data_IF_939997307444
#
_entry.id   IF_939997307444
#
_cell.length_a   1.000
_cell.length_b   1.000
_cell.length_c   1.000
_cell.angle_alpha   90.00
_cell.angle_beta   90.00
_cell.angle_gamma   90.00
#
_symmetry.space_group_name_H-M   'P 1'
#
loop_
_entity.id
_entity.type
_entity.pdbx_description
1 polymer ?
#
# COMPACT_ATOMS: atom_id res chain seq x y z
N UNK A 1 -42.54 -47.98 -28.27
CA UNK A 1 -42.17 -48.05 -26.97
C UNK A 1 -40.65 -47.82 -27.31
N UNK A 2 -40.22 -46.77 -27.37
CA UNK A 2 -38.64 -46.77 -27.48
C UNK A 2 -37.84 -47.06 -26.36
N UNK A 3 -36.94 -48.56 -26.80
CA UNK A 3 -36.23 -49.09 -25.58
C UNK A 3 -34.81 -48.26 -25.79
N UNK A 4 -34.82 -48.25 -24.68
CA UNK A 4 -33.29 -47.17 -24.73
C UNK A 4 -32.57 -48.03 -24.48
N UNK A 5 -30.95 -48.43 -25.13
CA UNK A 5 -30.41 -49.66 -24.54
C UNK A 5 -29.64 -49.23 -23.70
N UNK A 6 -29.79 -49.99 -22.68
CA UNK A 6 -28.49 -50.07 -21.13
C UNK A 6 -27.57 -49.23 -21.26
N UNK A 7 -26.40 -48.92 -22.44
CA UNK A 7 -25.11 -48.22 -22.62
C UNK A 7 -25.31 -47.40 -22.87
N UNK A 8 -26.68 -46.74 -23.41
CA UNK A 8 -26.59 -45.37 -23.24
C UNK A 8 -27.25 -44.62 -22.13
N UNK A 9 -27.93 -45.65 -21.36
CA UNK A 9 -28.23 -44.85 -19.65
C UNK A 9 -26.97 -44.55 -19.06
N UNK A 10 -26.28 -45.93 -18.96
CA UNK A 10 -24.79 -45.44 -17.81
C UNK A 10 -24.14 -44.17 -18.76
N UNK A 11 -23.76 -43.91 -19.76
CA UNK A 11 -23.51 -42.58 -20.16
C UNK A 11 -23.90 -41.73 -20.17
N UNK A 12 -25.48 -41.16 -20.06
CA UNK A 12 -26.37 -40.35 -19.67
C UNK A 12 -26.29 -40.07 -18.01
N UNK A 13 -26.14 -41.09 -17.31
CA UNK A 13 -25.95 -41.15 -15.92
C UNK A 13 -24.41 -40.53 -15.48
N UNK A 14 -23.04 -41.03 -15.82
CA UNK A 14 -22.12 -41.01 -16.22
C UNK A 14 -21.57 -39.07 -16.21
N UNK A 15 -22.38 -38.48 -17.17
CA UNK A 15 -22.67 -36.84 -17.64
C UNK A 15 -23.01 -35.96 -16.87
N UNK A 16 -24.29 -36.44 -16.23
CA UNK A 16 -24.74 -36.37 -15.35
C UNK A 16 -24.16 -36.17 -13.73
N UNK A 17 -23.26 -36.96 -13.49
CA UNK A 17 -22.74 -36.60 -12.53
C UNK A 17 -20.97 -36.32 -12.43
N UNK A 18 -20.99 -36.35 -13.75
CA UNK A 18 -19.22 -35.52 -14.26
C UNK A 18 -20.17 -34.09 -14.03
N UNK A 19 -21.42 -33.47 -14.37
CA UNK A 19 -21.49 -32.05 -14.42
C UNK A 19 -22.13 -31.82 -13.03
N UNK A 20 -22.18 -32.62 -12.02
CA UNK A 20 -22.79 -32.30 -10.78
C UNK A 20 -21.31 -32.26 -9.77
N UNK A 21 -20.67 -33.07 -10.14
CA UNK A 21 -19.15 -32.70 -9.34
C UNK A 21 -18.52 -31.82 -10.39
N UNK A 22 -18.05 -30.78 -11.33
CA UNK A 22 -17.52 -29.73 -12.20
C UNK A 22 -18.47 -29.01 -11.49
N UNK A 23 -19.81 -29.00 -11.25
CA UNK A 23 -20.42 -27.55 -10.60
C UNK A 23 -19.89 -27.11 -9.14
N UNK A 24 -19.80 -28.47 -8.43
CA UNK A 24 -19.46 -28.49 -6.74
C UNK A 24 -18.26 -27.84 -6.83
N UNK A 25 -17.68 -28.55 -7.13
CA UNK A 25 -15.94 -28.16 -7.66
C UNK A 25 -15.51 -26.90 -7.71
N UNK A 26 -16.87 -26.19 -8.77
CA UNK A 26 -16.32 -24.72 -9.15
C UNK A 26 -16.40 -23.95 -8.31
N UNK A 27 -17.91 -24.07 -7.56
CA UNK A 27 -18.43 -23.49 -6.07
C UNK A 27 -17.85 -23.43 -4.98
N UNK A 28 -16.89 -24.73 -4.70
CA UNK A 28 -16.19 -24.92 -3.74
C UNK A 28 -14.87 -24.26 -4.10
N UNK A 29 -14.44 -24.03 -5.09
CA UNK A 29 -12.79 -23.80 -5.63
C UNK A 29 -13.10 -21.98 -5.04
N UNK A 30 -14.11 -21.22 -5.77
CA UNK A 30 -15.14 -19.66 -5.57
C UNK A 30 -14.68 -19.46 -4.40
N UNK A 31 -15.28 -20.40 -3.42
CA UNK A 31 -15.83 -19.86 -1.99
C UNK A 31 -14.33 -19.95 -1.00
N UNK A 32 -13.45 -20.81 -1.47
CA UNK A 32 -11.92 -21.04 -1.14
C UNK A 32 -11.29 -19.86 -1.52
N UNK A 33 -11.46 -19.53 -2.77
CA UNK A 33 -10.50 -18.43 -3.26
C UNK A 33 -10.85 -17.02 -2.55
N UNK A 34 -12.35 -16.78 -2.50
CA UNK A 34 -12.51 -15.77 -1.77
C UNK A 34 -12.43 -15.58 -0.33
N UNK A 35 -12.72 -16.51 0.54
CA UNK A 35 -12.15 -16.23 1.83
C UNK A 35 -10.22 -16.09 2.00
N UNK A 36 -10.20 -16.72 0.67
CA UNK A 36 -8.22 -16.19 0.96
C UNK A 36 -8.14 -14.95 0.80
N UNK A 37 -8.90 -14.62 -0.18
CA UNK A 37 -8.54 -13.21 -0.53
C UNK A 37 -8.95 -12.05 0.55
N UNK A 38 -10.24 -12.39 1.23
CA UNK A 38 -10.86 -11.80 2.50
C UNK A 38 -9.33 -11.67 3.55
N UNK A 39 -9.14 -12.82 4.10
CA UNK A 39 -8.05 -12.87 5.15
C UNK A 39 -6.82 -12.14 4.60
N UNK A 40 -6.75 -11.78 3.38
CA UNK A 40 -5.53 -11.92 3.22
C UNK A 40 -5.32 -10.50 3.65
N UNK A 41 -6.79 -9.50 2.62
CA UNK A 41 -6.59 -7.98 2.76
C UNK A 41 -6.40 -7.54 4.27
N UNK A 42 -7.53 -8.15 4.98
CA UNK A 42 -7.95 -8.12 6.45
C UNK A 42 -6.26 -7.98 7.31
N UNK A 43 -5.41 -9.01 6.73
CA UNK A 43 -4.19 -8.81 7.45
C UNK A 43 -3.72 -7.58 6.94
N UNK A 44 -3.38 -6.94 5.71
CA UNK A 44 -2.80 -5.72 5.60
C UNK A 44 -3.51 -4.87 6.03
N UNK A 45 -4.62 -4.61 5.39
CA UNK A 45 -4.80 -3.37 6.65
C UNK A 45 -4.65 -3.57 7.81
N UNK A 46 -4.69 -4.29 8.40
CA UNK A 46 -4.00 -4.69 10.13
C UNK A 46 -3.01 -3.96 10.25
N UNK A 47 -2.11 -4.48 9.23
CA UNK A 47 -0.66 -4.29 9.13
C UNK A 47 -0.41 -2.35 8.89
N UNK A 48 -1.16 -1.47 8.03
CA UNK A 48 -0.88 -0.80 7.43
C UNK A 48 -1.37 0.04 8.70
N UNK A 49 -2.95 0.11 9.12
CA UNK A 49 -2.95 0.62 10.76
C UNK A 49 -1.89 0.47 12.07
N UNK A 50 -1.47 -0.45 12.40
CA UNK A 50 -0.38 -0.97 13.14
C UNK A 50 0.70 -0.34 12.59
N UNK A 51 1.27 -0.25 11.25
CA UNK A 51 2.25 0.48 11.25
C UNK A 51 2.18 2.41 11.27
N UNK A 52 1.28 2.34 10.44
CA UNK A 52 0.65 3.90 10.73
C UNK A 52 0.41 4.62 11.99
N UNK A 53 0.30 3.64 12.79
CA UNK A 53 -0.23 3.94 14.56
C UNK A 53 1.29 4.40 15.31
N UNK A 54 1.97 3.42 14.45
CA UNK A 54 3.94 3.55 15.34
C UNK A 54 4.39 4.34 14.73
N UNK A 55 3.94 4.60 13.62
CA UNK A 55 5.32 6.22 12.78
C UNK A 55 4.61 7.54 13.05
N UNK A 56 3.20 7.54 13.20
CA UNK A 56 2.82 8.62 13.81
C UNK A 56 2.58 9.11 14.92
N UNK A 57 3.06 8.18 16.58
CA UNK A 57 3.90 8.40 17.35
C UNK A 57 4.83 8.68 17.39
N UNK A 58 5.23 8.88 16.49
CA UNK A 58 7.07 8.32 16.31
C UNK A 58 7.43 9.72 16.02
N UNK A 59 6.62 10.52 14.78
CA UNK A 59 6.83 11.20 13.74
C UNK A 59 5.69 12.35 13.50
N UNK A 60 5.12 12.49 13.93
CA UNK A 60 3.74 13.49 14.19
C UNK A 60 3.92 14.87 14.42
N UNK A 61 5.41 15.08 14.83
CA UNK A 61 5.60 17.00 15.41
C UNK A 61 6.39 16.94 14.15
N UNK A 62 7.34 15.97 13.70
CA UNK A 62 8.00 16.68 12.49
C UNK A 62 7.57 16.79 11.20
N UNK A 63 5.94 16.06 10.93
CA UNK A 63 5.33 15.64 10.32
C UNK A 63 4.12 17.16 10.03
N UNK A 64 3.95 17.41 11.12
CA UNK A 64 3.00 18.21 11.43
C UNK A 64 3.49 19.83 11.17
N UNK A 65 4.75 20.35 11.42
CA UNK A 65 5.27 21.21 11.03
C UNK A 65 5.89 21.82 10.22
N UNK A 66 5.33 21.20 8.50
CA UNK A 66 5.57 21.10 7.79
C UNK A 66 4.44 21.32 6.51
N UNK A 67 3.40 21.23 7.09
CA UNK A 67 1.82 21.65 6.21
C UNK A 67 0.54 21.33 6.57
N UNK A 68 -0.72 22.64 6.22
CA UNK A 68 -2.15 21.71 6.32
C UNK A 68 -2.17 21.06 4.90
N UNK A 69 -1.40 20.66 4.12
CA UNK A 69 -1.71 19.52 3.52
C UNK A 69 -1.88 18.30 3.42
N UNK A 70 -3.38 17.72 3.58
CA UNK A 70 -3.63 16.40 4.02
C UNK A 70 -2.95 15.61 3.00
N UNK A 71 -2.90 15.61 2.03
CA UNK A 71 -2.82 14.66 0.69
C UNK A 71 -1.10 14.74 1.11
N UNK A 72 -0.04 15.82 1.51
CA UNK A 72 1.11 15.45 1.12
C UNK A 72 1.29 14.63 2.77
N UNK A 73 0.63 14.72 3.89
CA UNK A 73 0.96 13.94 5.31
C UNK A 73 1.01 12.26 4.91
N UNK A 74 -0.87 12.10 4.36
CA UNK A 74 -0.91 10.68 3.98
C UNK A 74 -0.21 9.85 3.21
N UNK A 75 0.46 11.06 2.12
CA UNK A 75 1.34 10.19 1.11
C UNK A 75 2.76 9.85 1.56
N UNK A 76 3.12 10.78 2.67
CA UNK A 76 4.58 10.22 3.28
C UNK A 76 4.30 9.16 4.62
N UNK A 77 3.49 8.93 5.36
CA UNK A 77 3.02 7.79 6.11
C UNK A 77 3.04 6.59 4.91
N UNK A 78 2.48 6.78 4.30
CA UNK A 78 2.12 5.77 3.28
C UNK A 78 3.26 4.99 2.12
N UNK A 79 4.24 5.67 1.95
CA UNK A 79 5.38 5.95 1.64
C UNK A 79 6.35 5.18 2.59
N UNK A 80 6.17 5.83 3.83
CA UNK A 80 7.27 5.09 5.03
C UNK A 80 6.64 3.30 5.66
N UNK A 81 5.05 3.39 5.32
CA UNK A 81 4.06 1.97 5.43
C UNK A 81 5.16 0.76 4.62
N UNK A 82 5.24 1.67 3.04
CA UNK A 82 5.78 0.63 2.39
C UNK A 82 7.15 0.01 2.57
N UNK A 83 8.23 1.17 2.48
CA UNK A 83 9.74 1.17 2.43
C UNK A 83 9.79 0.00 4.00
N UNK A 84 9.16 0.33 4.62
CA UNK A 84 9.29 -0.49 6.09
C UNK A 84 8.73 -1.92 5.60
N UNK A 85 8.27 -1.96 4.99
CA UNK A 85 7.55 -3.41 4.62
C UNK A 85 8.40 -4.11 3.97
N UNK A 86 9.12 -3.29 2.69
CA UNK A 86 9.87 -4.19 1.56
C UNK A 86 10.97 -4.24 2.35
N UNK A 87 11.50 -3.63 3.55
CA UNK A 87 13.05 -3.48 4.20
C UNK A 87 13.67 -3.95 5.16
N UNK A 88 13.03 -5.17 5.52
CA UNK A 88 14.03 -5.54 6.61
C UNK A 88 14.92 -4.59 7.48
N UNK A 89 15.07 -4.58 9.25
CA UNK A 89 16.46 -3.95 9.69
C UNK A 89 17.66 -4.45 9.23
N UNK A 90 17.65 -5.27 9.00
CA UNK A 90 19.23 -6.12 8.51
C UNK A 90 19.32 -5.47 6.78
N UNK A 91 18.67 -4.95 6.37
CA UNK A 91 18.99 -4.62 5.10
C UNK A 91 18.88 -2.87 4.91
N UNK A 92 18.78 -2.27 6.08
CA UNK A 92 18.84 -0.73 6.44
C UNK A 92 20.08 -0.44 7.30
N UNK A 93 20.59 -1.76 8.04
CA UNK A 93 22.08 -1.46 8.33
C UNK A 93 23.27 -2.04 7.50
N UNK A 94 23.04 -2.68 6.47
CA UNK A 94 24.27 -3.00 5.49
C UNK A 94 24.04 -1.27 4.26
N UNK A 95 22.84 -1.10 3.94
CA UNK A 95 22.53 0.54 3.24
C UNK A 95 23.50 1.80 4.34
N UNK A 96 23.52 1.85 5.42
CA UNK A 96 24.33 2.57 6.34
C UNK A 96 25.85 2.25 5.86
N UNK A 97 26.45 0.86 6.50
CA UNK A 97 27.61 1.00 5.93
C UNK A 97 28.31 1.48 4.52
N UNK A 98 27.30 0.73 3.58
CA UNK A 98 27.91 1.20 2.01
C UNK A 98 27.50 2.61 1.84
N UNK A 99 26.79 3.72 2.75
CA UNK A 99 26.99 5.35 2.86
C UNK A 99 28.13 5.87 3.18
N UNK A 100 28.74 5.27 4.27
CA UNK A 100 29.90 5.18 5.39
C UNK A 100 31.20 4.89 4.17
N UNK A 101 30.84 3.77 3.67
CA UNK A 101 32.07 3.75 2.83
C UNK A 101 32.21 4.14 1.14
N UNK A 102 31.43 5.29 1.46
CA UNK A 102 31.28 6.34 0.12
C UNK A 102 30.63 6.38 -1.43
N UNK A 103 29.66 5.45 -0.72
CA UNK A 103 28.70 4.89 -2.24
C UNK A 103 27.65 5.06 -2.02
N UNK A 104 26.88 6.42 -2.83
CA UNK A 104 25.84 6.81 -2.96
C UNK A 104 24.47 5.31 -3.20
N UNK A 105 23.54 5.45 -1.76
CA UNK A 105 22.79 4.41 -1.80
C UNK A 105 21.13 5.29 -1.83
N UNK A 106 19.90 4.81 -1.39
CA UNK A 106 18.89 5.35 0.02
C UNK A 106 18.97 4.75 1.13
N UNK A 107 18.59 6.23 2.34
CA UNK A 107 19.04 5.76 3.27
C UNK A 107 17.36 6.38 3.88
N UNK A 108 17.72 6.22 5.71
CA UNK A 108 16.82 6.93 6.26
C UNK A 108 15.40 6.24 6.38
N UNK A 109 13.92 6.60 6.55
CA UNK A 109 13.21 5.99 6.52
C UNK A 109 12.13 6.35 5.29
N UNK A 110 13.10 7.26 4.50
CA UNK A 110 11.87 7.33 3.74
C UNK A 110 12.38 6.72 2.11
N UNK A 111 14.13 6.23 2.68
CA UNK A 111 14.92 6.12 1.56
C UNK A 111 15.30 6.99 0.18
N UNK A 112 15.34 7.69 0.97
CA UNK A 112 16.13 8.96 -0.16
C UNK A 112 17.44 8.76 -0.84
N UNK A 113 17.70 9.08 -1.61
CA UNK A 113 19.26 8.71 -2.17
C UNK A 113 20.09 9.78 -1.83
N UNK A 114 21.16 9.54 -0.78
CA UNK A 114 21.78 10.63 -0.46
C UNK A 114 23.27 9.91 -0.29
N UNK A 115 24.55 10.63 -0.19
CA UNK A 115 25.28 10.72 -0.43
C UNK A 115 26.07 10.61 1.35
N UNK A 116 24.89 10.95 2.53
CA UNK A 116 25.19 10.69 3.19
C UNK A 116 24.29 9.85 4.26
N UNK A 117 24.72 9.94 5.68
CA UNK A 117 23.98 8.68 6.63
C UNK A 117 23.04 9.73 7.27
N UNK A 118 21.86 9.35 6.36
CA UNK A 118 20.51 10.69 6.85
C UNK A 118 20.20 9.74 7.95
N UNK A 119 19.76 10.69 8.82
CA UNK A 119 18.53 10.18 10.39
C UNK A 119 17.23 9.92 9.53
N UNK A 120 16.58 9.65 10.27
CA UNK A 120 15.10 9.04 10.07
C UNK A 120 14.48 10.68 9.70
N UNK A 121 14.46 12.17 10.19
CA UNK A 121 13.81 13.00 9.84
C UNK A 121 13.96 13.66 9.24
N UNK A 122 15.65 13.59 9.09
CA UNK A 122 15.96 14.32 7.46
C UNK A 122 15.92 13.65 6.24
N UNK A 123 15.46 12.13 6.44
CA UNK A 123 14.78 11.52 5.33
C UNK A 123 13.68 11.92 5.05
N UNK A 124 12.61 12.40 6.27
CA UNK A 124 11.44 12.63 5.86
C UNK A 124 11.55 14.02 5.26
N UNK A 125 12.00 15.29 6.29
CA UNK A 125 12.08 16.82 5.51
C UNK A 125 12.82 16.51 3.54
N UNK A 126 13.23 15.50 3.84
CA UNK A 126 14.05 15.58 1.99
C UNK A 126 12.87 14.58 1.06
N UNK A 127 12.17 14.16 1.90
CA UNK A 127 11.13 13.54 0.90
C UNK A 127 9.92 14.75 1.05
N UNK A 128 9.52 15.13 2.14
CA UNK A 128 8.61 16.01 1.52
C UNK A 128 8.97 17.53 1.31
N UNK A 129 10.27 17.62 1.15
CA UNK A 129 10.35 19.21 -0.07
C UNK A 129 10.22 18.50 -1.16
N UNK A 130 10.83 16.97 -1.92
CA UNK A 130 10.93 16.46 -3.09
C UNK A 130 9.58 16.29 -3.22
N UNK A 131 8.19 15.78 -2.57
CA UNK A 131 6.90 15.45 -2.88
C UNK A 131 6.39 17.08 -3.16
N UNK A 132 6.48 18.40 -2.13
CA UNK A 132 5.90 19.46 -2.50
C UNK A 132 6.44 20.26 -3.46
N UNK A 133 7.64 19.99 -4.09
CA UNK A 133 8.17 20.86 -5.04
C UNK A 133 7.73 20.19 -6.57
N UNK A 134 7.18 18.84 -6.42
CA UNK A 134 6.04 17.92 -8.08
C UNK A 134 5.01 18.46 -7.59
N UNK A 135 4.41 18.72 -6.46
CA UNK A 135 2.78 19.15 -6.02
C UNK A 135 2.95 20.45 -6.61
N UNK A 136 3.66 21.80 -6.35
CA UNK A 136 3.95 22.62 -6.89
C UNK A 136 3.91 22.94 -8.53
N UNK A 137 4.92 22.30 -8.95
CA UNK A 137 4.86 22.12 -10.33
C UNK A 137 3.89 21.71 -10.86
N UNK A 138 2.97 20.19 -10.48
CA UNK A 138 2.11 19.13 -11.18
C UNK A 138 0.71 20.47 -11.43
N UNK A 139 0.27 21.34 -12.30
CA UNK A 139 -0.77 21.81 -12.81
C UNK A 139 -1.85 20.76 -13.20
N UNK A 140 -1.68 19.10 -12.52
CA UNK A 140 -2.32 18.05 -12.76
C UNK A 140 -3.96 18.13 -12.00
N UNK A 141 -4.78 18.33 -13.24
CA UNK A 141 -6.25 18.32 -13.31
C UNK A 141 -6.73 16.60 -13.43
N UNK A 142 -6.23 15.34 -12.24
CA UNK A 142 -6.56 14.21 -12.25
C UNK A 142 -7.57 13.95 -11.21
N UNK A 143 -8.66 12.50 -11.11
CA UNK A 143 -8.88 12.23 -9.85
C UNK A 143 -7.82 12.12 -8.99
N UNK A 144 -8.40 12.19 -7.85
CA UNK A 144 -7.70 11.68 -6.28
C UNK A 144 -6.33 10.58 -6.43
N UNK A 145 -6.45 9.92 -7.16
CA UNK A 145 -6.44 8.26 -7.58
C UNK A 145 -5.06 8.88 -8.45
N UNK A 146 -5.18 9.20 -9.33
CA UNK A 146 -4.70 9.31 -10.67
C UNK A 146 -3.61 10.30 -9.90
N UNK A 147 -3.66 11.66 -9.61
CA UNK A 147 -2.93 12.69 -8.92
C UNK A 147 -2.12 11.77 -7.78
N UNK A 148 -2.10 11.23 -7.26
CA UNK A 148 -1.27 10.05 -6.29
C UNK A 148 -0.61 9.56 -7.06
N UNK A 149 -1.31 8.74 -7.85
CA UNK A 149 -0.19 7.62 -8.68
C UNK A 149 0.76 8.30 -9.33
N UNK A 150 0.50 9.63 -9.73
CA UNK A 150 1.54 10.56 -10.25
C UNK A 150 2.87 10.84 -9.38
N UNK A 151 2.34 11.20 -7.99
CA UNK A 151 3.37 11.75 -7.30
C UNK A 151 4.38 10.74 -6.78
N UNK A 152 3.32 8.90 -6.39
CA UNK A 152 4.30 8.38 -6.40
C UNK A 152 5.47 7.85 -7.14
N UNK A 153 4.83 7.78 -8.19
CA UNK A 153 5.87 7.94 -9.57
C UNK A 153 7.12 8.77 -9.83
N UNK A 154 6.70 9.99 -9.51
CA UNK A 154 7.80 10.95 -8.97
C UNK A 154 8.93 11.36 -8.50
N UNK A 155 8.17 10.22 -7.37
CA UNK A 155 9.01 9.66 -5.86
C UNK A 155 10.08 8.86 -6.59
N UNK A 156 9.46 7.67 -6.43
CA UNK A 156 10.57 6.55 -7.46
C UNK A 156 9.85 6.28 -8.63
N UNK A 157 10.26 6.65 -9.90
CA UNK A 157 9.88 5.69 -11.27
C UNK A 157 9.78 4.50 -11.23
N UNK A 158 9.08 3.77 -10.90
CA UNK A 158 8.71 2.79 -10.89
C UNK A 158 6.89 1.97 -10.53
N UNK A 159 6.26 1.92 -11.97
CA UNK A 159 4.85 1.37 -12.06
C UNK A 159 3.89 0.84 -11.16
N UNK A 160 4.64 -0.06 -10.73
CA UNK A 160 4.48 -1.31 -9.33
C UNK A 160 4.00 -0.35 -7.78
N UNK A 161 5.83 0.30 -8.13
CA UNK A 161 5.74 1.55 -6.41
C UNK A 161 4.78 2.07 -6.46
N UNK A 162 4.32 3.00 -7.47
CA UNK A 162 3.19 3.93 -7.61
C UNK A 162 2.05 3.47 -7.24
N UNK A 163 1.38 2.31 -7.95
CA UNK A 163 0.59 1.44 -7.96
C UNK A 163 0.27 0.71 -6.47
N UNK A 164 1.38 0.43 -5.77
CA UNK A 164 1.20 -0.07 -3.99
C UNK A 164 1.56 1.13 -3.15
N UNK A 165 1.91 1.92 -3.31
CA UNK A 165 1.57 3.36 -2.72
C UNK A 165 0.70 3.79 -2.55
N UNK A 166 -0.29 4.15 -4.14
CA UNK A 166 -1.74 4.77 -4.26
C UNK A 166 -2.81 3.50 -3.51
N UNK A 167 -2.30 2.33 -3.76
CA UNK A 167 -3.02 1.16 -2.82
C UNK A 167 -3.21 1.55 -0.96
N UNK A 168 -1.37 1.72 -0.78
CA UNK A 168 -1.61 2.20 0.62
C UNK A 168 -2.38 3.63 0.97
N UNK A 169 -2.32 4.03 0.55
CA UNK A 169 -2.47 5.56 1.08
C UNK A 169 -4.32 5.53 0.83
N UNK A 170 -5.03 4.78 -0.01
CA UNK A 170 -6.51 4.71 -0.09
C UNK A 170 -7.33 4.02 1.05
N UNK A 171 -6.27 2.91 1.56
CA UNK A 171 -6.56 1.90 2.71
C UNK A 171 -6.29 3.44 4.01
N UNK A 172 -5.18 3.45 3.75
CA UNK A 172 -5.01 4.71 5.20
C UNK A 172 -6.05 5.70 5.25
N UNK A 173 -6.39 6.23 4.26
CA UNK A 173 -7.60 7.06 3.87
C UNK A 173 -8.88 6.52 4.79
N UNK A 174 -9.14 5.06 4.15
CA UNK A 174 -10.22 4.51 4.85
C UNK A 174 -9.95 4.14 6.39
N UNK A 175 -8.68 3.79 6.83
CA UNK A 175 -9.09 3.81 7.90
C UNK A 175 -8.97 5.19 8.98
N UNK A 176 -8.33 6.32 8.66
CA UNK A 176 -8.33 7.52 9.15
C UNK A 176 -9.70 7.96 9.12
N UNK A 177 -10.68 7.83 8.17
CA UNK A 177 -12.19 8.04 7.97
C UNK A 177 -12.87 7.06 9.08
N UNK A 178 -12.57 5.66 9.11
CA UNK A 178 -13.39 5.42 10.17
C UNK A 178 -13.19 5.31 11.92
N UNK A 179 -11.83 5.75 11.99
CA UNK A 179 -11.34 6.21 13.26
C UNK A 179 -11.80 7.78 13.84
N UNK A 180 -12.32 8.71 13.08
CA UNK A 180 -12.23 9.88 13.16
C UNK A 180 -11.49 10.43 13.20
N UNK A 181 -10.36 9.82 13.36
CA UNK A 181 -8.58 10.40 13.43
C UNK A 181 -8.28 11.81 12.01
N UNK A 182 -9.05 11.49 10.85
CA UNK A 182 -9.10 12.70 10.40
C UNK A 182 -9.53 13.58 10.53
N UNK A 183 -10.37 13.89 11.52
CA UNK A 183 -10.59 15.49 12.26
C UNK A 183 -10.08 15.83 13.29
N UNK A 184 -8.99 14.87 13.69
CA UNK A 184 -8.93 15.63 15.19
C UNK A 184 -7.34 15.63 14.73
N UNK A 185 -6.42 15.20 13.36
CA UNK A 185 -5.41 15.70 13.12
C UNK A 185 -5.48 16.88 12.33
N UNK A 186 -6.72 17.39 11.78
CA UNK A 186 -6.42 17.99 10.74
C UNK A 186 -7.67 19.61 11.16
N UNK A 187 -8.37 19.87 12.56
CA UNK A 187 -8.86 20.54 12.80
C UNK A 187 -8.78 20.72 14.65
N UNK A 188 -7.26 20.73 15.11
CA UNK A 188 -6.72 21.05 16.50
C UNK A 188 -6.55 22.27 16.35
N UNK A 189 -6.35 23.20 15.16
CA UNK A 189 -6.15 24.87 14.85
C UNK A 189 -7.07 25.73 14.55
N UNK A 190 -8.82 25.52 14.83
CA UNK A 190 -9.75 25.98 14.77
C UNK A 190 -9.73 26.56 16.34
N UNK A 191 -9.01 26.88 17.40
CA UNK A 191 -9.00 27.58 18.50
C UNK A 191 -7.92 28.36 19.34
#
# INVERSE_FOLDING_TARGET
KVFIPASELVNEFWLVVIAVVYKFMTVFLDKVYTQKKVVSESRLDKYISNRFNYFYKKYKDIIQITENDNRIWILLFSIMIFENYNRGKFKRKLERIKVRSGRHTTVGIMQVGSDADLTDEESINLAYFKLKDEIVRGNIVTDDEGEINHYAFQYNPDEDYARSITYIYQRLCGYLKSTQRFYIAFHLEEH
#
